data_IF_803000300234
#
_entry.id   IF_803000300234
#
_cell.length_a   1.000
_cell.length_b   1.000
_cell.length_c   1.000
_cell.angle_alpha   90.00
_cell.angle_beta   90.00
_cell.angle_gamma   90.00
#
_symmetry.space_group_name_H-M   'P 1'
#
loop_
_entity.id
_entity.type
_entity.pdbx_description
1 polymer ?
#
# COMPACT_ATOMS: atom_id res chain seq x y z
N UNK A 1 36.13 39.71 -8.28
CA UNK A 1 36.16 39.01 -9.19
C UNK A 1 37.27 38.65 -10.17
N UNK A 2 37.86 37.26 -10.33
CA UNK A 2 38.85 36.97 -10.35
C UNK A 2 39.52 37.88 -12.09
N UNK A 3 40.24 37.59 -12.21
CA UNK A 3 40.64 38.59 -13.76
C UNK A 3 41.73 37.36 -14.53
N UNK A 4 41.91 37.38 -16.11
CA UNK A 4 42.20 36.03 -16.77
C UNK A 4 43.96 36.63 -16.08
N UNK A 5 44.46 37.49 -15.96
CA UNK A 5 45.86 37.69 -15.81
C UNK A 5 45.78 36.84 -13.93
N UNK A 6 45.21 36.93 -12.96
CA UNK A 6 45.27 36.13 -11.95
C UNK A 6 44.98 34.36 -12.32
N UNK A 7 44.13 34.31 -13.21
CA UNK A 7 43.81 32.93 -13.41
C UNK A 7 45.24 32.35 -13.90
N UNK A 8 46.24 32.71 -14.50
CA UNK A 8 47.06 32.55 -15.88
C UNK A 8 48.28 32.58 -14.39
N UNK A 9 48.43 33.06 -13.74
CA UNK A 9 49.19 33.57 -12.72
C UNK A 9 48.95 31.89 -11.80
N UNK A 10 47.76 32.08 -11.39
CA UNK A 10 47.28 30.06 -10.85
C UNK A 10 47.86 29.05 -11.62
N UNK A 11 47.37 29.19 -12.92
CA UNK A 11 48.32 27.94 -13.98
C UNK A 11 49.47 27.19 -13.53
N UNK A 12 50.40 28.62 -13.88
CA UNK A 12 51.77 28.80 -13.88
C UNK A 12 51.85 28.38 -12.30
N UNK A 13 51.61 28.70 -11.35
CA UNK A 13 51.88 28.24 -9.75
C UNK A 13 51.75 26.71 -9.74
N UNK A 14 50.17 26.37 -10.22
CA UNK A 14 49.89 25.00 -10.48
C UNK A 14 50.82 24.08 -10.88
N UNK A 15 51.55 24.77 -12.08
CA UNK A 15 52.65 23.52 -13.10
C UNK A 15 51.53 23.06 -14.12
N UNK A 16 50.53 23.57 -14.08
CA UNK A 16 49.78 22.95 -15.38
C UNK A 16 50.23 23.61 -16.68
N UNK A 17 49.88 22.81 -17.97
CA UNK A 17 50.36 23.09 -19.29
C UNK A 17 48.63 23.55 -19.97
N UNK A 18 49.00 24.76 -20.37
CA UNK A 18 48.15 25.53 -21.51
C UNK A 18 46.96 24.43 -22.37
N UNK A 19 48.35 23.93 -23.28
CA UNK A 19 48.27 22.90 -24.20
C UNK A 19 47.01 21.90 -23.37
N UNK A 20 46.92 21.72 -22.29
CA UNK A 20 45.93 20.75 -22.00
C UNK A 20 44.50 21.78 -21.60
N UNK A 21 44.64 22.47 -21.28
CA UNK A 21 43.24 22.94 -20.92
C UNK A 21 42.68 23.98 -21.61
N UNK A 22 41.02 23.61 -21.61
CA UNK A 22 40.47 24.36 -22.60
C UNK A 22 40.01 25.80 -22.45
N UNK A 23 39.87 26.46 -23.26
CA UNK A 23 40.04 27.97 -23.39
C UNK A 23 38.82 28.38 -22.70
N UNK A 24 37.90 27.92 -22.34
CA UNK A 24 36.71 28.66 -21.63
C UNK A 24 37.09 28.12 -19.82
N UNK A 25 37.73 29.36 -19.03
CA UNK A 25 37.70 29.19 -18.10
C UNK A 25 36.47 29.55 -16.57
N UNK A 26 35.58 28.65 -16.21
CA UNK A 26 34.68 28.92 -15.04
C UNK A 26 35.45 29.19 -13.76
N UNK A 27 34.99 30.75 -13.85
CA UNK A 27 35.65 31.17 -12.24
C UNK A 27 34.14 31.02 -11.18
N UNK A 28 34.20 29.88 -10.18
CA UNK A 28 33.33 29.46 -9.65
C UNK A 28 33.42 30.42 -8.12
N UNK A 29 32.22 31.17 -8.08
CA UNK A 29 31.95 32.41 -6.91
C UNK A 29 31.06 31.86 -5.58
N UNK A 30 30.55 31.56 -4.91
CA UNK A 30 29.61 31.40 -3.84
C UNK A 30 28.65 33.20 -3.98
N UNK A 31 27.35 32.39 -4.33
CA UNK A 31 26.61 33.54 -4.30
C UNK A 31 25.97 34.63 -2.92
N UNK A 32 25.52 35.71 -2.77
CA UNK A 32 25.65 35.95 -1.43
C UNK A 32 24.24 35.48 -0.64
N UNK A 33 23.62 34.90 -1.05
CA UNK A 33 22.86 34.21 -0.15
C UNK A 33 22.75 32.32 -0.69
N UNK A 34 23.95 32.13 -0.31
CA UNK A 34 24.28 30.60 -0.37
C UNK A 34 23.77 30.04 0.50
N UNK A 35 22.70 29.38 0.86
CA UNK A 35 22.25 28.60 2.46
C UNK A 35 22.10 27.28 1.48
N UNK A 36 22.67 26.21 2.65
CA UNK A 36 23.11 24.47 2.68
C UNK A 36 21.28 23.96 2.38
N UNK A 37 20.33 24.75 2.55
CA UNK A 37 19.17 24.33 2.83
C UNK A 37 18.25 25.02 2.10
N UNK A 38 18.00 25.28 1.17
CA UNK A 38 17.17 26.15 0.25
C UNK A 38 16.95 25.67 -0.91
N UNK A 39 18.11 24.05 -1.25
CA UNK A 39 18.01 23.07 -2.26
C UNK A 39 18.23 21.98 -1.93
N UNK A 40 17.48 21.36 -2.41
CA UNK A 40 17.51 19.15 -2.07
C UNK A 40 17.63 19.06 -3.16
N UNK A 41 18.82 17.49 -3.37
CA UNK A 41 18.54 16.69 -4.82
C UNK A 41 17.48 16.05 -4.26
N UNK A 42 16.96 15.34 -5.33
CA UNK A 42 16.07 14.03 -5.61
C UNK A 42 16.36 13.26 -6.68
N UNK A 43 16.19 12.14 -6.69
CA UNK A 43 16.64 11.07 -7.62
C UNK A 43 15.43 10.46 -8.38
N UNK A 44 15.14 10.96 -9.38
CA UNK A 44 13.71 10.57 -10.11
C UNK A 44 14.19 9.83 -11.27
N UNK A 45 13.09 8.44 -11.30
CA UNK A 45 13.24 7.83 -12.11
C UNK A 45 12.78 8.47 -13.56
N UNK A 46 12.71 7.92 -14.94
CA UNK A 46 12.05 8.11 -15.80
C UNK A 46 10.62 8.43 -15.78
N UNK A 47 9.71 7.31 -15.08
CA UNK A 47 8.69 7.30 -15.24
C UNK A 47 8.19 8.80 -15.00
N UNK A 48 8.74 9.03 -13.31
CA UNK A 48 8.60 10.23 -12.50
C UNK A 48 9.33 11.46 -13.04
N UNK A 49 10.13 11.88 -13.61
CA UNK A 49 10.54 12.52 -14.74
C UNK A 49 9.94 12.94 -15.88
N UNK A 50 9.15 12.27 -16.30
CA UNK A 50 7.94 12.13 -17.53
C UNK A 50 6.73 12.70 -16.64
N UNK A 51 6.31 12.82 -15.46
CA UNK A 51 5.33 13.26 -15.33
C UNK A 51 5.59 14.59 -14.60
N UNK A 52 6.61 14.34 -14.07
CA UNK A 52 6.65 16.07 -13.55
C UNK A 52 6.91 17.32 -15.01
N UNK A 53 7.55 16.50 -16.31
CA UNK A 53 7.73 17.55 -17.42
C UNK A 53 5.93 17.54 -17.94
N UNK A 54 5.36 16.49 -17.83
CA UNK A 54 3.69 16.77 -18.20
C UNK A 54 3.20 18.07 -17.22
N UNK A 55 3.60 18.38 -15.96
CA UNK A 55 2.99 19.37 -15.09
C UNK A 55 2.15 18.74 -13.99
N UNK A 56 2.24 17.28 -13.93
CA UNK A 56 1.99 16.73 -13.09
C UNK A 56 2.50 16.90 -11.61
N UNK A 57 1.62 16.52 -10.56
CA UNK A 57 2.21 16.99 -9.03
C UNK A 57 2.26 16.26 -8.08
N UNK A 58 3.65 16.11 -7.49
CA UNK A 58 4.17 14.88 -6.49
C UNK A 58 3.88 15.60 -5.46
N UNK A 59 3.03 14.77 -4.44
CA UNK A 59 2.96 15.41 -2.64
C UNK A 59 3.50 14.56 -2.06
N UNK A 60 3.69 14.90 -0.77
CA UNK A 60 4.97 14.65 0.14
C UNK A 60 4.01 14.19 1.41
N UNK A 61 3.81 13.08 1.50
CA UNK A 61 2.47 12.84 2.80
C UNK A 61 3.15 11.96 4.37
N UNK A 62 2.50 12.37 4.90
CA UNK A 62 2.90 11.27 6.50
C UNK A 62 3.24 12.81 8.07
N UNK A 63 2.36 11.73 8.56
CA UNK A 63 2.35 12.52 9.96
C UNK A 63 3.39 12.77 10.64
N UNK A 64 3.82 13.82 11.38
CA UNK A 64 4.53 14.36 12.00
C UNK A 64 5.41 13.48 12.99
N UNK A 65 4.80 12.17 13.82
CA UNK A 65 5.49 10.98 14.19
C UNK A 65 5.62 9.69 13.35
N UNK A 66 5.55 10.03 12.01
CA UNK A 66 5.87 9.07 11.19
C UNK A 66 7.12 9.48 9.73
N UNK A 67 7.15 8.35 8.96
CA UNK A 67 8.20 8.81 7.48
C UNK A 67 7.76 8.79 6.81
N UNK A 68 7.94 10.46 6.35
CA UNK A 68 7.57 10.75 4.93
C UNK A 68 7.70 10.28 3.73
N UNK A 69 6.30 9.97 2.79
CA UNK A 69 6.35 9.24 1.43
C UNK A 69 6.12 10.13 0.36
N UNK A 70 6.53 10.23 -0.50
CA UNK A 70 6.00 10.67 -1.92
C UNK A 70 5.14 10.05 -2.44
N UNK A 71 3.99 10.78 -2.81
CA UNK A 71 2.83 9.95 -3.69
C UNK A 71 2.34 10.80 -4.95
N UNK A 72 2.51 9.81 -6.74
CA UNK A 72 1.85 10.46 -7.17
C UNK A 72 0.57 10.29 -7.26
N UNK A 73 -0.07 10.51 -8.20
CA UNK A 73 -1.41 10.02 -8.38
C UNK A 73 -1.44 8.64 -8.09
N UNK A 74 -0.95 7.22 -8.45
CA UNK A 74 -0.91 6.28 -8.47
C UNK A 74 -0.13 5.42 -7.52
N UNK A 75 1.03 5.85 -7.09
CA UNK A 75 1.88 4.89 -6.54
C UNK A 75 2.41 5.91 -5.64
N UNK A 76 3.10 5.03 -4.30
CA UNK A 76 3.71 5.31 -2.85
C UNK A 76 5.24 5.29 -3.74
N UNK A 77 5.94 6.37 -2.79
CA UNK A 77 7.02 5.85 -2.67
C UNK A 77 7.78 6.38 -1.66
N UNK A 78 8.76 5.44 -1.06
CA UNK A 78 9.58 5.87 0.23
C UNK A 78 10.50 6.73 0.23
N UNK A 79 10.92 8.14 0.73
CA UNK A 79 11.85 8.46 0.50
C UNK A 79 12.92 8.52 1.55
N UNK A 80 14.17 8.11 0.98
CA UNK A 80 15.51 8.02 1.98
C UNK A 80 16.80 8.69 1.17
N UNK A 81 17.44 9.50 2.56
CA UNK A 81 18.53 10.25 2.45
C UNK A 81 19.53 9.40 2.32
N UNK A 82 20.47 9.93 0.94
CA UNK A 82 21.73 8.87 0.86
C UNK A 82 22.89 10.28 1.31
N UNK A 83 24.11 9.58 1.97
CA UNK A 83 24.87 11.07 1.91
C UNK A 83 25.76 10.78 0.99
N UNK A 84 26.20 11.32 0.51
CA UNK A 84 27.67 11.68 -0.38
C UNK A 84 29.20 11.96 0.65
N UNK A 85 30.27 11.43 -0.09
CA UNK A 85 31.25 12.18 0.75
C UNK A 85 31.85 13.45 -0.37
N UNK A 86 31.20 13.31 -1.36
CA UNK A 86 31.34 14.56 -2.18
C UNK A 86 30.59 15.60 -2.09
N UNK A 87 30.86 16.51 -2.28
CA UNK A 87 30.01 18.07 -1.95
C UNK A 87 29.69 18.47 -3.53
N UNK A 88 28.32 18.30 -3.94
CA UNK A 88 27.65 18.83 -5.30
C UNK A 88 27.53 20.03 -5.34
N UNK A 89 27.65 20.81 -6.27
CA UNK A 89 27.53 22.02 -6.08
C UNK A 89 26.44 22.44 -7.34
N UNK A 90 25.47 23.76 -7.20
CA UNK A 90 24.60 23.77 -7.97
C UNK A 90 24.85 24.99 -8.41
N UNK A 91 25.50 24.87 -9.99
CA UNK A 91 26.34 26.28 -11.05
C UNK A 91 25.25 25.93 -12.15
N UNK A 92 24.54 26.95 -12.04
CA UNK A 92 23.26 27.04 -13.04
C UNK A 92 24.01 27.82 -14.30
N UNK A 93 24.11 27.19 -15.61
CA UNK A 93 24.81 27.65 -16.86
C UNK A 93 25.53 27.32 -17.22
N UNK A 94 26.37 26.42 -15.85
CA UNK A 94 27.99 25.60 -16.15
C UNK A 94 28.01 25.06 -17.69
N UNK A 95 28.72 25.24 -18.41
CA UNK A 95 29.02 24.50 -19.51
C UNK A 95 29.96 23.41 -19.51
N UNK A 96 29.18 21.98 -19.73
CA UNK A 96 30.57 21.04 -19.59
C UNK A 96 31.42 21.12 -20.84
N UNK A 97 32.87 20.58 -21.28
CA UNK A 97 33.02 20.40 -22.32
C UNK A 97 32.39 20.36 -24.00
N UNK A 98 31.84 19.62 -23.81
CA UNK A 98 30.96 18.82 -25.07
C UNK A 98 29.80 19.89 -25.64
N UNK A 99 29.64 20.73 -24.83
CA UNK A 99 28.63 22.07 -24.83
C UNK A 99 29.46 23.50 -25.35
N UNK A 100 30.56 23.32 -25.24
CA UNK A 100 31.46 24.35 -25.44
C UNK A 100 31.71 24.34 -27.08
N UNK A 101 32.24 25.56 -27.49
CA UNK A 101 32.39 25.48 -29.18
C UNK A 101 33.87 25.29 -29.73
N UNK A 102 33.93 24.23 -30.33
CA UNK A 102 35.47 23.76 -30.68
C UNK A 102 36.71 25.12 -30.96
N UNK A 103 35.76 26.18 -31.26
CA UNK A 103 36.81 27.15 -32.26
C UNK A 103 36.57 28.22 -30.92
N UNK A 104 37.12 28.79 -30.29
CA UNK A 104 37.58 29.71 -29.55
C UNK A 104 39.17 30.02 -30.05
N UNK A 105 39.20 30.98 -30.15
CA UNK A 105 40.53 31.51 -30.60
C UNK A 105 41.36 32.40 -29.62
N UNK A 106 40.27 32.63 -28.62
CA UNK A 106 41.06 33.46 -26.99
C UNK A 106 40.65 32.95 -25.41
N UNK A 107 41.47 32.87 -24.94
CA UNK A 107 40.78 32.41 -23.56
C UNK A 107 39.65 33.21 -23.16
N UNK A 108 38.54 32.16 -22.75
CA UNK A 108 37.15 32.97 -22.26
C UNK A 108 37.18 32.71 -20.73
N UNK A 109 36.90 34.20 -19.70
CA UNK A 109 36.57 33.69 -18.67
C UNK A 109 35.32 34.22 -18.31
N UNK A 110 34.66 32.73 -17.82
CA UNK A 110 33.07 33.15 -17.25
C UNK A 110 33.24 33.10 -15.64
N UNK A 111 32.34 34.45 -15.33
CA UNK A 111 32.20 34.07 -13.73
C UNK A 111 30.91 33.36 -13.70
N UNK A 112 30.57 32.21 -13.00
CA UNK A 112 29.35 31.61 -12.70
C UNK A 112 29.38 31.51 -11.04
N UNK A 113 28.04 31.91 -10.92
CA UNK A 113 27.59 31.67 -9.19
C UNK A 113 27.32 30.29 -8.87
N UNK A 114 27.59 30.03 -7.47
CA UNK A 114 27.04 28.70 -7.16
C UNK A 114 25.79 29.69 -6.26
N UNK A 115 24.86 28.96 -6.82
CA UNK A 115 23.54 28.90 -6.08
C UNK A 115 23.31 27.73 -4.86
N UNK A 116 23.70 26.98 -4.66
CA UNK A 116 23.67 25.96 -3.82
C UNK A 116 24.48 24.84 -3.33
N UNK A 117 24.29 24.44 -2.80
CA UNK A 117 25.11 22.90 -2.39
C UNK A 117 24.66 21.97 -1.54
N UNK A 118 24.95 20.28 -2.01
CA UNK A 118 24.75 19.49 -0.87
C UNK A 118 25.34 18.19 -0.92
N UNK A 119 25.49 17.64 0.53
CA UNK A 119 26.14 16.29 0.41
C UNK A 119 25.36 15.59 0.88
N UNK A 120 23.72 15.48 0.19
CA UNK A 120 22.98 14.41 0.64
C UNK A 120 22.11 14.81 -0.76
N UNK A 121 21.54 13.44 -0.75
CA UNK A 121 20.09 13.20 -2.07
C UNK A 121 19.27 12.51 -1.70
N UNK A 122 17.92 13.32 -2.00
CA UNK A 122 16.89 11.73 -1.57
C UNK A 122 16.34 10.63 -2.48
N UNK A 123 16.97 9.39 -2.28
CA UNK A 123 16.14 8.15 -3.05
C UNK A 123 14.92 8.29 -3.30
N UNK A 124 14.50 7.91 -4.01
CA UNK A 124 12.74 7.33 -4.17
C UNK A 124 12.87 5.90 -4.47
N UNK A 125 12.18 4.87 -3.57
CA UNK A 125 11.76 3.49 -4.00
C UNK A 125 10.86 3.49 -3.83
N UNK A 126 10.03 3.02 -4.89
CA UNK A 126 8.06 2.52 -5.18
C UNK A 126 8.30 1.43 -3.65
N UNK A 127 7.18 1.94 -2.62
CA UNK A 127 6.96 1.06 -1.72
C UNK A 127 5.05 0.85 -1.77
N UNK A 128 5.13 -0.17 -1.05
CA UNK A 128 3.53 -0.29 -0.62
C UNK A 128 2.88 0.63 0.08
N UNK A 129 1.64 1.11 -0.04
CA UNK A 129 1.16 1.97 1.04
C UNK A 129 1.22 1.72 1.98
N UNK A 130 1.17 2.09 3.14
CA UNK A 130 0.63 1.23 5.22
C UNK A 130 -0.84 2.07 5.43
N UNK A 131 -1.58 1.22 5.01
CA UNK A 131 -3.28 0.88 4.98
C UNK A 131 -3.57 -0.07 6.24
N UNK A 132 -3.21 0.04 6.82
CA UNK A 132 -3.54 -0.42 8.21
C UNK A 132 -4.28 0.65 9.12
N UNK A 133 -3.79 2.15 8.90
CA UNK A 133 -3.85 3.38 9.40
C UNK A 133 -5.55 3.48 9.24
N UNK A 134 -5.66 3.69 8.24
CA UNK A 134 -7.07 3.82 7.60
C UNK A 134 -7.89 2.73 7.88
N UNK A 135 -7.86 1.53 8.08
CA UNK A 135 -9.06 0.36 9.51
C UNK A 135 -9.19 0.78 10.22
N UNK A 136 -7.90 1.60 11.16
CA UNK A 136 -7.96 1.66 12.46
C UNK A 136 -8.98 3.14 12.86
N UNK A 137 -8.48 3.73 11.76
CA UNK A 137 -9.32 5.58 11.83
C UNK A 137 -10.57 5.25 11.57
N UNK A 138 -10.92 4.25 9.80
CA UNK A 138 -12.38 3.84 10.19
C UNK A 138 -13.29 3.33 10.96
N UNK A 139 -12.79 2.67 11.89
CA UNK A 139 -13.16 2.10 12.76
C UNK A 139 -13.32 2.15 14.36
N UNK A 140 -12.99 3.81 13.85
CA UNK A 140 -13.44 5.05 15.70
C UNK A 140 -14.88 4.70 15.73
N UNK A 141 -15.23 5.28 14.24
CA UNK A 141 -16.58 5.47 14.11
C UNK A 141 -17.04 4.84 13.46
N UNK A 142 -17.73 3.55 13.56
CA UNK A 142 -18.62 2.56 12.46
C UNK A 142 -19.95 3.44 12.47
N UNK A 143 -20.16 2.63 10.65
CA UNK A 143 -21.83 3.29 10.93
C UNK A 143 -22.33 1.83 11.37
N UNK A 144 -23.57 2.10 12.33
CA UNK A 144 -24.42 1.08 12.65
C UNK A 144 -25.97 1.13 12.14
N UNK A 145 -26.09 1.35 11.08
CA UNK A 145 -27.57 2.33 10.31
C UNK A 145 -28.16 3.58 11.13
N UNK A 146 -28.98 4.03 10.41
CA UNK A 146 -29.56 5.38 10.75
C UNK A 146 -30.43 4.97 12.16
N UNK A 147 -29.61 5.21 13.29
CA UNK A 147 -30.50 5.52 14.37
C UNK A 147 -31.59 6.29 14.36
N UNK A 148 -33.01 6.00 14.70
CA UNK A 148 -34.07 6.37 14.79
C UNK A 148 -33.14 8.15 15.35
N UNK A 149 -33.75 9.43 14.84
CA UNK A 149 -33.26 10.71 15.17
C UNK A 149 -33.78 11.07 17.07
N UNK A 150 -32.47 10.98 17.31
CA UNK A 150 -32.62 10.52 18.94
C UNK A 150 -31.39 10.02 19.60
N UNK A 151 -30.65 9.06 19.08
CA UNK A 151 -29.30 8.36 20.27
C UNK A 151 -28.42 9.04 19.75
N UNK A 152 -27.82 10.11 20.55
CA UNK A 152 -26.45 10.93 20.39
C UNK A 152 -25.38 10.23 19.10
N UNK A 153 -25.27 10.75 18.15
CA UNK A 153 -24.22 11.02 16.81
C UNK A 153 -22.86 10.49 17.59
N UNK A 154 -22.55 9.63 17.86
CA UNK A 154 -21.18 9.04 18.43
C UNK A 154 -20.33 10.45 17.87
N UNK A 155 -19.72 11.06 18.67
CA UNK A 155 -18.54 12.34 18.77
C UNK A 155 -17.20 11.62 17.94
N UNK A 156 -17.72 10.63 17.37
CA UNK A 156 -15.96 9.96 17.12
C UNK A 156 -15.86 10.94 15.68
N UNK A 157 -14.27 11.15 15.51
CA UNK A 157 -13.62 11.94 14.30
C UNK A 157 -14.77 11.02 13.00
N UNK A 158 -15.31 12.00 12.06
CA UNK A 158 -15.65 11.64 10.27
C UNK A 158 -14.05 12.08 9.33
N UNK A 159 -14.20 11.34 8.31
CA UNK A 159 -13.08 11.87 7.72
C UNK A 159 -13.63 11.78 6.45
N UNK A 160 -13.02 13.37 5.69
CA UNK A 160 -13.04 13.03 4.05
C UNK A 160 -12.54 12.67 3.66
N UNK A 161 -11.96 12.34 2.10
CA UNK A 161 -11.41 11.59 1.58
C UNK A 161 -9.67 12.67 1.59
N UNK A 162 -9.76 13.92 1.70
CA UNK A 162 -8.83 15.05 1.91
C UNK A 162 -8.75 14.70 3.34
N UNK A 163 -9.22 14.66 4.30
CA UNK A 163 -8.57 14.17 5.67
C UNK A 163 -7.93 13.25 5.82
N UNK A 164 -8.48 12.04 4.98
CA UNK A 164 -7.72 10.60 5.20
C UNK A 164 -6.24 10.57 4.21
N UNK A 165 -6.25 11.55 2.97
CA UNK A 165 -4.87 12.09 1.97
C UNK A 165 -4.27 12.54 3.28
N UNK A 166 -4.52 13.41 3.78
CA UNK A 166 -3.26 14.32 5.02
C UNK A 166 -2.74 12.82 5.84
N UNK A 167 -3.56 11.93 6.18
CA UNK A 167 -3.09 11.57 7.58
C UNK A 167 -2.24 9.64 7.13
N UNK A 168 -3.03 9.52 5.49
CA UNK A 168 -2.33 8.36 5.16
C UNK A 168 -1.27 8.41 4.34
N UNK A 169 -0.09 8.27 4.34
CA UNK A 169 1.28 7.39 3.46
C UNK A 169 0.52 6.41 1.93
N UNK A 170 -0.43 6.75 1.01
CA UNK A 170 -1.01 6.02 -0.03
C UNK A 170 -1.03 7.23 -0.80
N UNK A 171 -0.86 6.92 -2.26
CA UNK A 171 -1.96 7.80 -3.35
C UNK A 171 -2.85 7.64 -3.68
N UNK A 172 -3.40 8.45 -4.28
CA UNK A 172 -5.29 8.58 -4.22
C UNK A 172 -5.80 7.54 -4.31
N UNK A 173 -5.12 7.12 -5.42
CA UNK A 173 -6.16 5.27 -6.06
C UNK A 173 -5.24 4.59 -5.16
N UNK A 174 -4.51 4.09 -4.42
CA UNK A 174 -3.97 3.23 -3.65
C UNK A 174 -5.24 3.35 -2.47
N UNK A 175 -5.40 4.73 -1.97
CA UNK A 175 -6.51 4.61 -1.04
C UNK A 175 -7.77 4.91 -1.24
N UNK A 176 -8.07 4.79 -2.69
CA UNK A 176 -9.57 4.66 -3.08
C UNK A 176 -9.61 2.96 -3.24
N UNK A 177 -8.66 2.50 -3.90
CA UNK A 177 -8.97 0.92 -3.87
C UNK A 177 -8.89 0.07 -2.66
N UNK A 178 -7.90 1.07 -1.18
CA UNK A 178 -8.24 0.18 -0.37
C UNK A 178 -9.27 0.21 0.76
N UNK A 179 -10.10 1.50 -0.03
CA UNK A 179 -11.38 2.38 0.80
C UNK A 179 -12.44 0.70 0.38
N UNK A 180 -12.45 0.65 -1.19
CA UNK A 180 -13.19 -0.29 -1.43
C UNK A 180 -12.96 -2.08 -1.02
N UNK A 181 -11.54 -2.28 -0.86
CA UNK A 181 -10.99 -3.62 -0.55
C UNK A 181 -11.68 -3.57 1.16
N UNK A 182 -12.11 -2.55 2.22
CA UNK A 182 -12.73 -2.67 3.32
C UNK A 182 -13.90 -2.97 3.31
N UNK A 183 -14.85 -2.60 2.20
CA UNK A 183 -16.46 -2.40 2.06
C UNK A 183 -16.31 -0.83 2.73
N UNK A 184 -15.55 0.03 2.77
CA UNK A 184 -16.00 1.14 3.32
C UNK A 184 -16.80 2.05 2.38
N UNK A 185 -17.76 2.87 3.38
CA UNK A 185 -18.94 3.72 2.48
C UNK A 185 -18.70 5.07 2.54
N UNK A 186 -19.22 5.31 0.99
CA UNK A 186 -19.46 7.28 1.62
C UNK A 186 -20.47 7.50 2.14
N UNK A 187 -21.26 7.88 3.34
CA UNK A 187 -22.32 8.06 3.80
C UNK A 187 -22.31 9.66 4.27
N UNK A 188 -23.25 10.81 4.06
CA UNK A 188 -22.89 12.43 4.41
C UNK A 188 -21.77 13.01 3.71
N UNK A 189 -21.12 12.64 2.83
CA UNK A 189 -19.83 12.95 2.57
C UNK A 189 -18.51 12.59 3.29
N UNK A 190 -18.91 11.74 4.04
CA UNK A 190 -17.79 11.13 4.86
C UNK A 190 -17.32 9.38 4.58
N UNK A 191 -16.10 9.48 4.74
CA UNK A 191 -15.99 7.76 4.66
C UNK A 191 -16.34 7.16 6.11
N UNK A 192 -16.97 6.03 5.76
CA UNK A 192 -17.35 5.05 7.23
C UNK A 192 -17.24 3.60 6.93
N UNK A 193 -16.66 2.71 7.26
CA UNK A 193 -17.12 1.07 7.81
C UNK A 193 -18.23 1.00 8.10
N UNK A 194 -18.90 -0.19 7.73
CA UNK A 194 -19.98 -0.65 8.22
C UNK A 194 -19.69 -1.37 9.55
N UNK A 195 -20.42 -1.58 10.79
CA UNK A 195 -20.20 -2.11 12.02
C UNK A 195 -20.59 -3.59 11.24
N UNK A 196 -19.87 -4.29 11.99
CA UNK A 196 -20.48 -5.93 11.72
C UNK A 196 -21.69 -6.68 11.50
N UNK A 197 -22.09 -6.35 12.44
CA UNK A 197 -23.30 -6.65 13.28
C UNK A 197 -24.47 -5.94 12.09
N UNK A 198 -23.92 -4.88 11.60
CA UNK A 198 -25.06 -4.07 10.58
C UNK A 198 -24.58 -4.49 9.31
N UNK A 199 -23.75 -4.71 8.91
CA UNK A 199 -23.22 -5.40 7.79
C UNK A 199 -24.62 -6.88 7.79
N UNK A 200 -23.93 -7.73 8.52
CA UNK A 200 -24.77 -8.76 8.70
C UNK A 200 -26.28 -8.78 8.68
N UNK A 201 -27.04 -7.68 8.97
CA UNK A 201 -28.25 -7.72 9.11
C UNK A 201 -28.69 -6.94 7.45
N UNK A 202 -28.24 -6.29 7.34
CA UNK A 202 -27.98 -5.90 5.64
C UNK A 202 -28.00 -7.57 4.61
N UNK A 203 -26.98 -8.10 4.88
CA UNK A 203 -27.32 -9.72 4.18
C UNK A 203 -28.11 -10.33 4.51
N UNK A 204 -28.36 -10.22 5.42
CA UNK A 204 -30.06 -11.33 6.20
C UNK A 204 -31.52 -10.10 5.18
N UNK A 205 -31.59 -9.19 5.20
CA UNK A 205 -32.48 -8.23 4.25
C UNK A 205 -32.54 -8.78 3.03
N UNK A 206 -31.09 -8.86 2.52
CA UNK A 206 -31.07 -8.91 1.01
C UNK A 206 -31.51 -10.25 0.54
N UNK A 207 -31.30 -11.42 1.71
CA UNK A 207 -31.44 -12.59 1.30
C UNK A 207 -32.71 -13.08 1.37
N UNK A 208 -33.35 -12.13 2.79
CA UNK A 208 -35.10 -12.47 2.48
C UNK A 208 -35.93 -11.31 1.52
N UNK A 209 -35.30 -10.30 0.81
CA UNK A 209 -35.68 -9.35 -0.30
C UNK A 209 -35.82 -10.45 -1.80
N UNK A 210 -34.78 -11.25 -1.89
CA UNK A 210 -34.15 -12.41 -2.85
C UNK A 210 -35.28 -13.08 -2.70
N UNK A 211 -35.41 -13.71 -1.24
CA UNK A 211 -36.45 -15.05 -1.33
C UNK A 211 -37.83 -14.87 -1.80
N UNK A 212 -38.17 -13.35 -0.98
CA UNK A 212 -39.79 -12.74 -1.00
C UNK A 212 -40.01 -12.12 -2.62
N UNK A 213 -39.39 -11.70 -3.52
CA UNK A 213 -39.33 -11.80 -4.46
C UNK A 213 -39.11 -12.89 -5.99
N UNK A 214 -38.88 -14.44 -5.45
CA UNK A 214 -38.34 -15.07 -6.00
C UNK A 214 -37.45 -14.71 -6.79
N UNK A 215 -36.40 -13.70 -6.63
CA UNK A 215 -35.62 -13.12 -7.69
C UNK A 215 -34.44 -14.52 -7.73
N UNK A 216 -33.11 -14.40 -8.92
CA UNK A 216 -32.32 -15.09 -8.97
C UNK A 216 -31.21 -14.60 -8.05
N UNK A 217 -30.32 -15.46 -7.46
CA UNK A 217 -29.15 -14.13 -6.56
C UNK A 217 -28.13 -13.64 -8.07
N UNK A 218 -28.55 -14.10 -9.27
CA UNK A 218 -27.60 -13.76 -10.29
C UNK A 218 -28.15 -12.53 -10.59
N UNK A 219 -29.47 -12.07 -10.33
CA UNK A 219 -30.27 -11.18 -10.73
C UNK A 219 -31.40 -10.12 -9.84
N UNK A 220 -30.33 -9.66 -8.87
CA UNK A 220 -30.87 -8.92 -7.71
C UNK A 220 -30.89 -7.49 -8.24
N UNK A 221 -32.29 -6.43 -7.54
CA UNK A 221 -32.55 -5.80 -8.28
C UNK A 221 -32.40 -4.19 -7.42
N UNK A 222 -31.76 -3.04 -7.65
CA UNK A 222 -31.55 -2.05 -6.71
C UNK A 222 -32.42 -1.62 -5.76
N UNK A 223 -32.02 -1.20 -4.23
CA UNK A 223 -32.83 -1.19 -3.36
C UNK A 223 -32.72 0.47 -2.95
N UNK A 224 -32.68 0.90 -1.40
CA UNK A 224 -31.97 1.40 -0.57
C UNK A 224 -30.52 1.53 -0.65
N UNK A 225 -29.85 2.73 -0.46
CA UNK A 225 -28.73 3.50 -0.82
C UNK A 225 -27.62 2.41 0.44
N UNK A 226 -28.27 1.96 1.34
CA UNK A 226 -26.87 0.72 2.16
C UNK A 226 -27.31 -0.75 1.52
N UNK A 227 -28.40 -1.02 0.75
CA UNK A 227 -27.88 -2.15 0.05
C UNK A 227 -27.38 -2.21 -1.44
N UNK A 228 -27.43 -0.96 -1.79
CA UNK A 228 -27.12 -0.62 -3.13
C UNK A 228 -25.36 -0.76 -2.85
N UNK A 229 -24.71 -0.40 -1.77
CA UNK A 229 -23.36 -0.63 -1.68
C UNK A 229 -23.10 -2.12 -0.97
N UNK A 230 -23.98 -2.29 -0.13
CA UNK A 230 -23.82 -3.98 0.26
C UNK A 230 -23.49 -4.79 -0.90
N UNK A 231 -24.58 -4.95 -1.85
CA UNK A 231 -24.35 -5.16 -3.32
C UNK A 231 -22.97 -4.83 -4.22
N UNK A 232 -22.73 -3.79 -4.16
CA UNK A 232 -21.56 -3.37 -4.90
C UNK A 232 -20.28 -3.88 -4.02
N UNK A 233 -20.44 -4.35 -2.89
CA UNK A 233 -19.22 -5.21 -2.20
C UNK A 233 -19.28 -6.88 -2.28
N UNK A 234 -20.57 -7.06 -2.03
CA UNK A 234 -20.53 -8.79 -2.17
C UNK A 234 -21.54 -9.39 -3.72
N UNK A 235 -21.29 -7.97 -4.80
CA UNK A 235 -21.85 -8.68 -6.13
C UNK A 235 -21.41 -7.89 -7.31
N UNK A 236 -21.49 -7.88 -8.58
CA UNK A 236 -21.16 -7.76 -9.76
C UNK A 236 -22.75 -6.77 -10.03
N UNK A 237 -22.56 -5.55 -10.77
CA UNK A 237 -23.09 -4.45 -10.90
C UNK A 237 -23.14 -5.13 -12.48
N UNK A 238 -24.72 -4.93 -13.19
CA UNK A 238 -24.82 -5.05 -14.29
C UNK A 238 -25.97 -4.21 -15.45
N UNK A 239 -25.53 -3.93 -16.78
CA UNK A 239 -27.29 -3.29 -16.69
C UNK A 239 -28.12 -4.00 -17.59
N UNK A 240 -29.03 -4.25 -18.00
CA UNK A 240 -29.57 -5.03 -19.08
C UNK A 240 -31.28 -4.09 -19.19
N UNK A 241 -31.32 -4.15 -19.73
CA UNK A 241 -32.46 -2.96 -20.73
C UNK A 241 -32.83 -2.15 -19.97
N UNK A 242 -31.76 -1.01 -19.82
CA UNK A 242 -31.65 0.26 -19.11
C UNK A 242 -31.74 -0.26 -17.84
N UNK A 243 -32.04 -1.51 -17.20
CA UNK A 243 -32.17 -1.55 -15.75
C UNK A 243 -30.60 -1.77 -15.01
N UNK A 244 -30.60 -1.45 -13.93
CA UNK A 244 -29.56 -1.98 -13.33
C UNK A 244 -29.60 -3.35 -12.40
N UNK A 245 -28.81 -4.39 -12.60
CA UNK A 245 -28.93 -5.29 -11.56
C UNK A 245 -27.45 -6.17 -10.75
N UNK A 246 -27.58 -6.82 -10.03
CA UNK A 246 -26.90 -6.99 -9.52
C UNK A 246 -26.53 -8.63 -9.54
N UNK A 247 -25.32 -9.68 -9.79
CA UNK A 247 -24.60 -11.09 -9.72
C UNK A 247 -24.09 -11.06 -8.60
N UNK A 248 -24.56 -11.84 -7.36
CA UNK A 248 -24.07 -11.94 -5.95
C UNK A 248 -22.91 -12.91 -6.01
N UNK A 249 -21.71 -12.87 -5.64
CA UNK A 249 -20.43 -13.42 -5.77
C UNK A 249 -20.87 -14.49 -4.43
N UNK A 250 -20.81 -15.58 -5.06
CA UNK A 250 -21.28 -16.66 -4.19
C UNK A 250 -20.02 -17.01 -2.85
N UNK A 251 -18.68 -17.03 -3.38
CA UNK A 251 -17.70 -17.15 -2.58
C UNK A 251 -17.45 -15.88 -1.73
N UNK A 252 -17.84 -14.32 -1.97
CA UNK A 252 -17.92 -13.32 -1.11
C UNK A 252 -18.87 -13.66 -0.11
N UNK A 253 -20.54 -14.15 -0.32
CA UNK A 253 -21.40 -14.16 0.64
C UNK A 253 -21.29 -15.57 1.28
N UNK A 254 -20.61 -16.37 1.01
CA UNK A 254 -20.35 -17.68 1.70
C UNK A 254 -19.23 -17.52 2.73
N UNK A 255 -18.25 -16.68 2.20
CA UNK A 255 -16.76 -15.83 3.19
C UNK A 255 -17.57 -15.04 4.09
N UNK A 256 -18.11 -14.21 4.20
CA UNK A 256 -19.19 -13.37 5.22
C UNK A 256 -19.92 -13.92 6.06
N UNK A 257 -20.44 -15.31 5.61
CA UNK A 257 -21.53 -15.99 6.72
C UNK A 257 -20.21 -16.90 7.04
N UNK A 258 -19.44 -17.36 6.91
CA UNK A 258 -18.57 -17.96 7.73
C UNK A 258 -17.76 -17.21 8.72
N UNK A 259 -17.11 -16.02 8.03
CA UNK A 259 -17.02 -15.16 9.07
C UNK A 259 -17.92 -14.78 10.55
N UNK A 260 -19.44 -14.20 10.38
CA UNK A 260 -20.33 -13.99 11.30
C UNK A 260 -20.19 -15.70 12.04
N UNK A 261 -19.97 -17.11 11.99
CA UNK A 261 -20.18 -18.03 12.67
C UNK A 261 -19.04 -18.43 13.16
N UNK A 262 -17.50 -17.69 12.70
CA UNK A 262 -16.45 -17.96 13.38
C UNK A 262 -15.91 -16.96 14.53
N UNK A 263 -16.77 -15.71 14.50
CA UNK A 263 -15.98 -14.48 15.13
C UNK A 263 -15.85 -14.89 16.46
N UNK A 264 -17.08 -15.18 17.18
CA UNK A 264 -17.03 -15.80 18.77
C UNK A 264 -16.86 -17.15 18.69
N UNK A 265 -15.98 -17.68 18.29
CA UNK A 265 -15.38 -19.51 18.23
C UNK A 265 -14.18 -19.01 18.30
N UNK A 266 -13.51 -19.31 19.45
CA UNK A 266 -11.79 -19.95 19.35
C UNK A 266 -11.82 -20.82 18.86
N UNK A 267 -12.12 -22.02 19.11
CA UNK A 267 -11.74 -22.89 17.79
C UNK A 267 -13.30 -23.67 17.70
N UNK A 268 -13.69 -24.28 16.74
CA UNK A 268 -14.82 -25.19 16.28
C UNK A 268 -14.41 -26.11 15.73
N UNK A 269 -15.08 -27.54 16.11
CA UNK A 269 -15.17 -28.60 15.41
C UNK A 269 -15.39 -28.48 13.51
N UNK A 270 -14.39 -28.79 12.85
CA UNK A 270 -14.19 -28.65 11.24
C UNK A 270 -15.64 -29.04 10.46
N UNK A 271 -16.09 -30.35 11.48
CA UNK A 271 -17.21 -31.36 10.91
C UNK A 271 -18.50 -30.53 10.72
N UNK A 272 -18.97 -30.08 12.00
CA UNK A 272 -20.20 -29.02 12.97
C UNK A 272 -20.00 -27.91 12.11
N UNK A 273 -18.86 -27.37 12.14
CA UNK A 273 -18.88 -25.74 11.61
C UNK A 273 -19.31 -26.20 9.78
N UNK A 274 -18.70 -26.78 9.18
CA UNK A 274 -19.18 -27.27 7.48
C UNK A 274 -20.55 -27.44 7.54
N UNK A 275 -21.52 -28.24 8.51
CA UNK A 275 -22.70 -28.52 8.03
C UNK A 275 -23.43 -27.30 8.85
N UNK A 276 -23.03 -26.33 9.78
CA UNK A 276 -23.89 -25.43 9.80
C UNK A 276 -23.31 -24.25 9.12
N UNK A 277 -22.79 -24.23 8.70
CA UNK A 277 -22.00 -23.38 7.59
C UNK A 277 -22.90 -23.32 6.17
N UNK A 278 -22.58 -24.71 6.15
CA UNK A 278 -23.67 -24.82 4.73
C UNK A 278 -24.97 -24.88 5.02
N UNK A 279 -25.82 -24.93 6.02
CA UNK A 279 -27.10 -24.43 6.06
C UNK A 279 -27.42 -22.79 6.17
N UNK A 280 -26.59 -22.07 6.75
CA UNK A 280 -26.21 -20.89 6.89
C UNK A 280 -26.18 -19.78 5.75
N UNK A 281 -25.93 -20.18 4.76
CA UNK A 281 -25.87 -20.11 3.59
C UNK A 281 -27.10 -19.97 2.78
N UNK A 282 -27.81 -18.88 2.13
CA UNK A 282 -28.32 -18.46 1.08
C UNK A 282 -28.55 -19.69 0.18
N UNK A 283 -29.87 -20.19 0.19
CA UNK A 283 -30.33 -21.87 -0.92
C UNK A 283 -29.54 -21.50 -1.87
N UNK A 284 -28.66 -22.03 -2.82
CA UNK A 284 -28.37 -22.56 -3.93
C UNK A 284 -26.86 -22.37 -3.66
N UNK A 285 -26.34 -21.45 -2.99
CA UNK A 285 -24.84 -21.46 -2.87
C UNK A 285 -24.04 -22.79 -2.22
N UNK A 286 -22.79 -22.72 -2.55
CA UNK A 286 -22.39 -24.09 -2.08
C UNK A 286 -20.76 -23.41 -1.36
N UNK A 287 -20.71 -24.07 0.01
CA UNK A 287 -19.39 -23.72 1.24
C UNK A 287 -18.66 -24.57 0.81
N UNK A 288 -17.25 -24.22 0.37
CA UNK A 288 -15.96 -24.80 0.41
C UNK A 288 -14.92 -24.13 1.60
N UNK A 289 -13.88 -24.93 1.82
CA UNK A 289 -12.54 -24.80 2.51
C UNK A 289 -11.90 -23.54 1.91
N UNK A 290 -11.82 -23.68 0.24
CA UNK A 290 -11.28 -22.70 -0.20
C UNK A 290 -11.51 -21.36 -0.34
N UNK A 291 -12.82 -20.86 0.00
CA UNK A 291 -13.02 -19.84 -0.31
C UNK A 291 -13.00 -19.27 1.73
N UNK A 292 -12.34 -20.20 2.40
CA UNK A 292 -11.91 -19.45 3.20
C UNK A 292 -10.14 -19.60 3.71
N UNK A 293 -9.69 -19.02 2.79
CA UNK A 293 -8.00 -19.38 2.63
C UNK A 293 -8.11 -17.70 2.96
N UNK A 294 -7.24 -17.18 3.63
CA UNK A 294 -6.98 -16.01 4.24
C UNK A 294 -7.92 -15.72 5.28
N UNK A 295 -8.76 -16.37 5.39
CA UNK A 295 -10.15 -16.04 6.86
C UNK A 295 -9.37 -16.72 8.21
N UNK A 296 -9.80 -18.07 7.74
CA UNK A 296 -9.57 -19.34 8.41
C UNK A 296 -8.79 -20.24 8.36
N UNK A 297 -8.06 -20.44 9.58
CA UNK A 297 -7.12 -21.60 10.06
C UNK A 297 -7.87 -23.56 9.96
N UNK A 298 -7.43 -23.85 9.29
CA UNK A 298 -7.76 -25.36 9.37
C UNK A 298 -6.81 -25.98 10.05
N UNK A 299 -6.47 -26.59 11.42
CA UNK A 299 -5.64 -27.56 11.94
C UNK A 299 -6.35 -28.24 12.17
N UNK A 300 -5.72 -29.89 11.11
CA UNK A 300 -5.51 -31.15 11.11
C UNK A 300 -5.00 -32.19 11.83
N UNK A 301 -4.26 -31.48 13.06
CA UNK A 301 -3.22 -32.16 13.91
C UNK A 301 -4.22 -32.35 15.56
N UNK A 302 -4.93 -31.72 15.39
CA UNK A 302 -5.97 -31.74 16.76
C UNK A 302 -6.85 -32.51 16.56
N UNK A 303 -6.58 -34.05 17.61
CA UNK A 303 -8.04 -34.69 17.45
C UNK A 303 -9.38 -34.47 18.56
N UNK A 304 -10.32 -33.90 17.87
CA UNK A 304 -10.89 -33.48 16.83
C UNK A 304 -10.14 -32.65 15.52
N UNK A 305 -10.44 -32.66 14.48
CA UNK A 305 -9.96 -31.36 13.27
C UNK A 305 -10.58 -30.30 13.95
N UNK A 306 -9.90 -29.02 13.99
CA UNK A 306 -10.31 -27.94 14.30
C UNK A 306 -10.17 -26.67 13.19
N UNK A 307 -11.35 -25.79 13.49
CA UNK A 307 -10.75 -24.32 12.45
C UNK A 307 -11.44 -23.20 13.61
N UNK A 308 -10.59 -21.98 13.16
CA UNK A 308 -10.52 -21.08 13.35
C UNK A 308 -10.26 -20.26 12.76
N UNK A 309 -10.96 -18.77 13.36
CA UNK A 309 -10.51 -17.37 12.53
C UNK A 309 -8.74 -16.54 12.56
N UNK A 310 -8.98 -16.68 11.29
CA UNK A 310 -7.40 -16.39 11.23
C UNK A 310 -7.53 -15.27 10.28
N UNK A 311 -7.69 -13.72 10.04
CA UNK A 311 -7.68 -12.82 9.47
C UNK A 311 -6.52 -12.48 8.88
N UNK A 312 -6.11 -12.32 7.55
CA UNK A 312 -4.68 -11.57 6.99
C UNK A 312 -4.56 -10.40 7.59
N UNK A 313 -5.58 -9.93 7.37
CA UNK A 313 -5.69 -8.49 8.14
C UNK A 313 -5.55 -8.02 9.69
N UNK A 314 -5.60 -9.14 9.82
CA UNK A 314 -4.81 -8.87 11.73
C UNK A 314 -3.54 -9.10 11.85
N UNK A 315 -2.87 -9.95 10.88
CA UNK A 315 -1.74 -10.42 11.04
C UNK A 315 -0.73 -9.02 11.10
N UNK A 316 0.93 -9.47 11.25
CA UNK A 316 1.50 -8.02 11.08
C UNK A 316 1.95 -7.66 10.10
N UNK A 317 2.20 -6.42 9.37
CA UNK A 317 2.78 -6.25 8.13
C UNK A 317 4.34 -6.17 8.07
N UNK A 318 4.98 -6.44 9.36
CA UNK A 318 6.38 -6.69 8.86
C UNK A 318 6.68 -8.26 8.54
N UNK A 319 7.32 -8.51 8.02
CA UNK A 319 7.70 -9.82 7.01
C UNK A 319 7.73 -10.74 8.42
N UNK A 320 9.06 -10.64 9.17
CA UNK A 320 9.47 -11.53 10.54
C UNK A 320 8.66 -11.85 11.27
N UNK A 321 8.06 -10.40 11.92
CA UNK A 321 7.03 -11.22 13.24
C UNK A 321 5.96 -11.82 12.50
N UNK A 322 5.47 -11.31 11.20
CA UNK A 322 4.03 -12.41 10.77
C UNK A 322 4.45 -13.57 10.89
N UNK A 323 5.64 -13.72 9.94
CA UNK A 323 6.24 -15.30 10.09
C UNK A 323 6.51 -15.94 11.26
N UNK A 324 6.96 -15.35 12.32
CA UNK A 324 7.00 -15.63 13.78
C UNK A 324 5.65 -15.59 14.20
N UNK A 325 4.51 -15.17 14.20
CA UNK A 325 3.40 -15.36 14.61
C UNK A 325 2.89 -17.12 14.30
N UNK A 326 2.99 -16.60 12.79
CA UNK A 326 2.28 -17.83 12.12
C UNK A 326 3.11 -19.48 12.36
N UNK A 327 4.11 -19.15 12.58
CA UNK A 327 4.97 -20.48 13.26
C UNK A 327 4.73 -20.60 14.66
N UNK A 328 4.33 -20.03 15.49
CA UNK A 328 3.47 -19.85 17.05
C UNK A 328 2.36 -20.40 16.81
N UNK A 329 1.44 -20.14 15.63
CA UNK A 329 -0.05 -20.73 15.78
C UNK A 329 0.02 -22.14 15.25
N UNK A 330 1.04 -22.35 14.30
CA UNK A 330 1.41 -23.54 13.69
C UNK A 330 2.78 -23.97 13.24
N UNK A 331 3.62 -25.23 14.16
CA UNK A 331 4.81 -25.52 13.84
C UNK A 331 5.44 -25.57 12.49
N UNK A 332 4.53 -26.01 11.53
CA UNK A 332 4.87 -26.84 10.37
C UNK A 332 3.44 -26.09 9.12
N UNK A 333 3.76 -25.86 8.32
CA UNK A 333 2.92 -25.21 7.09
C UNK A 333 3.62 -25.82 6.08
N UNK A 334 2.17 -26.29 5.19
CA UNK A 334 2.23 -26.41 3.63
C UNK A 334 2.44 -25.37 2.87
N UNK A 335 3.33 -24.86 1.39
CA UNK A 335 3.16 -24.08 0.69
C UNK A 335 1.55 -23.55 0.43
N UNK A 336 0.84 -24.42 0.46
CA UNK A 336 -0.57 -24.20 0.14
C UNK A 336 -1.25 -23.62 0.87
N UNK A 337 -1.09 -23.64 2.28
CA UNK A 337 -1.90 -22.91 3.79
C UNK A 337 -0.93 -22.05 3.82
N UNK A 338 0.10 -21.68 4.05
CA UNK A 338 0.35 -20.37 4.35
C UNK A 338 0.80 -19.29 3.13
N UNK A 339 0.47 -19.81 2.19
CA UNK A 339 0.79 -18.99 0.70
C UNK A 339 -0.67 -17.65 1.09
N UNK A 340 -1.84 -18.53 1.16
CA UNK A 340 -2.71 -16.76 1.72
C UNK A 340 -2.47 -15.92 2.53
N UNK A 341 -1.66 -16.33 3.69
CA UNK A 341 -1.01 -15.51 4.76
C UNK A 341 0.00 -14.10 4.67
N UNK A 342 0.86 -14.71 3.48
CA UNK A 342 1.93 -13.94 3.06
C UNK A 342 1.81 -13.43 1.60
N UNK A 343 1.20 -14.13 0.67
CA UNK A 343 1.17 -13.29 -0.69
C UNK A 343 1.18 -11.65 -1.02
N UNK A 344 0.43 -11.40 0.20
CA UNK A 344 -0.03 -9.77 0.13
C UNK A 344 1.86 -8.91 0.65
N UNK A 345 2.21 -10.29 1.05
CA UNK A 345 3.86 -9.53 1.30
C UNK A 345 4.68 -9.53 0.08
N UNK A 346 4.56 -10.41 -1.13
CA UNK A 346 5.03 -10.50 -2.56
C UNK A 346 5.22 -8.98 -3.08
N UNK A 347 6.55 -8.63 -3.12
CA UNK A 347 6.89 -7.21 -3.96
C UNK A 347 6.78 -8.20 -5.63
N UNK A 348 6.69 -7.22 -6.18
CA UNK A 348 6.76 -6.98 -8.04
C UNK A 348 7.39 -8.28 -8.76
N UNK A 349 8.51 -8.43 -8.07
CA UNK A 349 9.97 -9.21 -8.62
C UNK A 349 10.14 -10.40 -7.52
N UNK A 350 9.36 -10.32 -6.29
CA UNK A 350 9.60 -11.92 -5.18
C UNK A 350 8.16 -12.78 -5.10
N UNK A 351 8.75 -14.48 -5.53
CA UNK A 351 7.58 -15.28 -5.04
C UNK A 351 7.25 -15.59 -3.57
N UNK A 352 6.24 -15.90 -3.64
CA UNK A 352 5.64 -16.83 -1.82
C UNK A 352 6.71 -17.75 -1.62
N UNK A 353 7.63 -18.43 -2.41
CA UNK A 353 8.84 -19.63 -2.22
C UNK A 353 9.86 -18.82 -2.25
N UNK A 354 10.27 -17.58 -2.72
CA UNK A 354 11.53 -17.07 -2.68
C UNK A 354 11.45 -16.15 -1.42
N UNK A 355 10.10 -15.69 -0.30
CA UNK A 355 9.84 -15.55 0.73
C UNK A 355 9.90 -16.84 2.10
N UNK A 356 9.25 -17.58 1.87
CA UNK A 356 9.62 -18.87 2.76
C UNK A 356 11.00 -18.90 2.14
N UNK A 357 11.93 -19.35 1.40
CA UNK A 357 13.14 -19.50 1.60
C UNK A 357 14.01 -18.51 2.63
N UNK A 358 13.48 -17.08 2.49
CA UNK A 358 14.11 -16.59 3.04
C UNK A 358 13.75 -16.53 4.74
N UNK A 359 12.52 -16.43 4.57
CA UNK A 359 12.22 -16.33 6.16
C UNK A 359 12.10 -17.46 6.77
N UNK A 360 12.38 -18.72 6.27
CA UNK A 360 11.55 -20.18 6.77
C UNK A 360 12.78 -21.24 6.50
N UNK A 361 12.42 -22.51 7.14
CA UNK A 361 13.10 -23.79 6.96
C UNK A 361 12.72 -24.67 6.34
N UNK A 362 12.75 -25.20 5.09
CA UNK A 362 12.37 -26.79 5.16
C UNK A 362 12.58 -27.64 5.59
N UNK A 363 11.32 -28.31 5.58
CA UNK A 363 11.84 -30.35 6.54
C UNK A 363 10.60 -31.12 5.32
N UNK A 364 11.14 -32.30 5.36
CA UNK A 364 9.61 -33.44 4.54
C UNK A 364 9.09 -33.51 6.14
N UNK A 365 7.81 -33.94 5.96
CA UNK A 365 7.16 -34.23 6.50
C UNK A 365 5.72 -35.22 5.88
N UNK A 366 5.97 -36.58 6.17
CA UNK A 366 5.31 -37.60 5.43
C UNK A 366 5.47 -37.61 3.79
N UNK A 367 6.36 -36.95 3.68
CA UNK A 367 6.56 -37.10 1.73
C UNK A 367 6.38 -35.75 1.41
N UNK A 368 5.67 -34.81 2.02
CA UNK A 368 5.44 -34.20 1.61
C UNK A 368 6.27 -32.68 2.48
N UNK A 369 6.66 -31.09 1.46
CA UNK A 369 7.54 -30.29 1.73
C UNK A 369 6.60 -29.83 3.12
N UNK A 370 7.25 -29.10 3.79
CA UNK A 370 6.77 -28.11 4.79
C UNK A 370 7.81 -27.11 5.26
N UNK A 371 7.59 -26.42 6.02
CA UNK A 371 7.80 -24.71 6.17
C UNK A 371 7.92 -24.82 8.09
N UNK A 372 8.60 -24.21 8.16
CA UNK A 372 8.88 -24.05 9.38
C UNK A 372 9.71 -22.95 10.26
N UNK A 373 9.87 -22.18 11.07
CA UNK A 373 10.64 -21.01 11.83
C UNK A 373 12.02 -21.54 11.98
N UNK A 374 12.79 -20.66 11.01
CA UNK A 374 14.29 -20.74 10.75
C UNK A 374 14.84 -20.94 12.74
N UNK A 375 14.09 -19.98 13.39
CA UNK A 375 14.81 -19.59 15.21
C UNK A 375 13.87 -20.71 15.97
N UNK A 376 14.25 -21.23 16.69
CA UNK A 376 13.20 -22.18 17.73
C UNK A 376 12.19 -20.65 18.04
N UNK A 377 10.79 -21.01 18.43
CA UNK A 377 9.92 -20.44 18.42
C UNK A 377 9.82 -20.18 20.17
N UNK A 378 10.33 -19.28 20.83
CA UNK A 378 10.18 -19.03 22.27
C UNK A 378 8.80 -19.86 22.54
N UNK A 379 8.26 -21.01 23.64
CA UNK A 379 7.04 -21.10 23.51
C UNK A 379 6.46 -20.21 25.07
#
# INVERSE_FOLDING_TARGET
>A
MRTLEEVQATVQIAKLQEEDLQKTIHCLSFGENVLSADYCLMELDETLCQHVEAGESLVIRGDADERAVLCSGDTTYNLKMADTSNLLLFVPGCKIPDQLPESQDSPHLLHTQIWGFCSSYWELRKQRPQLRKLKQLLMENPYKGSTLRGQEENTGTLYTMLDLLERIQASEEELQAQLQTIHACLVDGYWRMLDFDYEMTLMGHVTQLVDSESWSFNKVSLATEMIEHWLNCYGKRYTENELVFYALDEDKVCRATALLLLQNAVKFNLREFQEVWQQSVPEGMGTRLDQLKSLALVDRGSGPDTICLLRVEDLSEDTLERFNHLFTLREKWTEADITPYVKDLCGEKQTTGALLTKYARSSMLNGVKVFNSRRPVAT
#
